data_IF_063581062932
#
_entry.id   IF_063581062932
#
_cell.length_a   1.000
_cell.length_b   1.000
_cell.length_c   1.000
_cell.angle_alpha   90.00
_cell.angle_beta   90.00
_cell.angle_gamma   90.00
#
_symmetry.space_group_name_H-M   'P 1'
#
loop_
_entity.id
_entity.type
_entity.pdbx_description
1 polymer ?
#
# COMPACT_ATOMS: atom_id res chain seq x y z
N UNK A 1 -3.26 -43.46 28.90
CA UNK A 1 -4.38 -42.47 27.87
C UNK A 1 -3.86 -41.35 28.03
N UNK A 2 -4.19 -40.11 29.15
CA UNK A 2 -3.59 -39.50 29.85
C UNK A 2 -2.16 -38.50 29.04
N UNK A 3 -1.59 -39.72 28.60
CA UNK A 3 0.05 -38.71 28.61
C UNK A 3 -0.25 -38.59 27.00
N UNK A 4 -1.21 -39.21 26.06
CA UNK A 4 -1.33 -39.19 24.74
C UNK A 4 -1.87 -37.81 24.37
N UNK A 5 -2.92 -37.22 25.49
CA UNK A 5 -3.59 -36.54 25.29
C UNK A 5 -3.15 -34.99 25.76
N UNK A 6 -2.09 -35.12 26.35
CA UNK A 6 -1.37 -34.16 26.59
C UNK A 6 0.16 -33.38 25.72
N UNK A 7 0.68 -34.70 25.16
CA UNK A 7 1.60 -34.54 23.98
C UNK A 7 0.73 -33.75 22.83
N UNK A 8 -0.59 -34.36 22.04
CA UNK A 8 -1.30 -34.24 21.27
C UNK A 8 -1.69 -32.48 21.46
N UNK A 9 -2.13 -32.13 22.57
CA UNK A 9 -2.30 -30.81 22.76
C UNK A 9 -1.39 -29.90 22.57
N UNK A 10 -0.19 -30.22 23.44
CA UNK A 10 0.85 -29.57 23.27
C UNK A 10 1.55 -28.84 21.83
N UNK A 11 1.38 -30.14 21.22
CA UNK A 11 1.96 -29.88 19.69
C UNK A 11 0.76 -29.28 18.89
N UNK A 12 -0.16 -28.95 18.85
CA UNK A 12 -1.42 -28.29 18.74
C UNK A 12 -1.32 -26.65 18.47
N UNK A 13 -0.84 -26.64 19.96
CA UNK A 13 -0.32 -25.12 20.66
C UNK A 13 0.57 -24.70 19.84
N UNK A 14 1.62 -25.27 19.90
CA UNK A 14 2.91 -25.20 18.92
C UNK A 14 3.10 -25.05 17.59
N UNK A 15 1.82 -25.78 16.94
CA UNK A 15 1.17 -25.63 15.13
C UNK A 15 0.62 -24.41 15.31
N UNK A 16 -0.62 -23.85 16.09
CA UNK A 16 -1.43 -22.81 16.18
C UNK A 16 -0.49 -21.55 16.05
N UNK A 17 0.47 -21.36 17.10
CA UNK A 17 1.44 -20.47 17.65
C UNK A 17 2.35 -20.48 16.25
N UNK A 18 3.20 -21.23 15.53
CA UNK A 18 3.63 -21.16 14.26
C UNK A 18 3.13 -20.22 13.59
N UNK A 19 1.77 -21.01 12.98
CA UNK A 19 0.71 -20.69 12.06
C UNK A 19 0.63 -19.37 12.33
N UNK A 20 -0.11 -18.67 13.23
CA UNK A 20 -0.39 -17.18 13.58
C UNK A 20 1.45 -16.58 13.17
N UNK A 21 1.77 -16.89 13.62
CA UNK A 21 3.66 -16.20 13.44
C UNK A 21 3.77 -15.78 12.00
N UNK A 22 3.81 -17.25 11.59
CA UNK A 22 3.97 -16.81 10.12
C UNK A 22 2.94 -15.80 8.96
N UNK A 23 2.09 -16.62 9.78
CA UNK A 23 0.99 -15.36 9.26
C UNK A 23 1.21 -13.36 8.74
N UNK A 24 1.55 -13.86 10.73
CA UNK A 24 1.76 -12.12 10.88
C UNK A 24 3.25 -11.94 10.23
N UNK A 25 3.98 -12.36 10.23
CA UNK A 25 5.54 -12.04 9.16
C UNK A 25 5.08 -12.22 7.77
N UNK A 26 4.31 -12.90 7.29
CA UNK A 26 3.85 -12.79 5.64
C UNK A 26 2.98 -11.11 5.71
N UNK A 27 2.03 -10.79 6.41
CA UNK A 27 1.66 -9.78 6.03
C UNK A 27 2.23 -8.45 6.56
N UNK A 28 3.15 -8.49 7.32
CA UNK A 28 4.13 -7.65 7.71
C UNK A 28 5.46 -7.80 6.38
N UNK A 29 5.36 -8.65 5.89
CA UNK A 29 6.56 -8.29 4.69
C UNK A 29 6.01 -7.90 3.26
N UNK A 30 4.40 -8.58 3.41
CA UNK A 30 3.68 -7.81 1.92
C UNK A 30 3.48 -6.29 2.07
N UNK A 31 3.11 -5.78 3.18
CA UNK A 31 3.44 -4.21 3.39
C UNK A 31 4.65 -3.39 2.98
N UNK A 32 5.71 -4.29 3.69
CA UNK A 32 6.81 -3.59 2.96
C UNK A 32 6.59 -3.34 1.77
N UNK A 33 6.33 -4.99 0.91
CA UNK A 33 6.93 -4.60 -0.35
C UNK A 33 5.67 -3.83 -1.31
N UNK A 34 4.53 -3.81 -0.53
CA UNK A 34 3.37 -2.91 -1.32
C UNK A 34 4.43 -1.70 -1.03
N UNK A 35 4.43 -1.28 0.20
CA UNK A 35 5.15 0.31 0.41
C UNK A 35 6.25 0.83 -0.87
N UNK A 36 6.87 -0.27 -1.24
CA UNK A 36 8.25 -0.09 -2.23
C UNK A 36 7.79 -0.34 -3.20
N UNK A 37 6.44 -1.03 -4.04
CA UNK A 37 6.14 -0.76 -4.78
C UNK A 37 5.42 0.32 -5.59
N UNK A 38 4.43 0.72 -4.38
CA UNK A 38 3.32 1.72 -4.83
C UNK A 38 3.75 3.14 -4.52
N UNK A 39 4.90 3.40 -4.16
CA UNK A 39 5.38 4.85 -3.76
C UNK A 39 4.72 5.96 -5.00
N UNK A 40 4.46 5.29 -5.89
CA UNK A 40 3.80 6.84 -6.89
C UNK A 40 2.79 6.80 -6.44
N UNK A 41 2.14 5.97 -6.06
CA UNK A 41 0.43 5.97 -5.40
C UNK A 41 0.05 6.41 -4.39
N UNK A 42 1.45 6.31 -3.62
CA UNK A 42 1.23 7.61 -2.51
C UNK A 42 1.35 8.91 -2.42
N UNK A 43 1.90 9.15 -3.62
CA UNK A 43 1.90 10.91 -3.82
C UNK A 43 0.78 11.20 -4.40
N UNK A 44 0.20 10.30 -5.29
CA UNK A 44 -1.19 10.43 -5.65
C UNK A 44 -1.94 11.03 -5.16
N UNK A 45 -2.14 9.79 -4.02
CA UNK A 45 -3.19 10.19 -2.65
C UNK A 45 -2.89 11.32 -1.88
N UNK A 46 -1.78 11.56 -1.21
CA UNK A 46 -1.30 12.35 -0.52
C UNK A 46 -1.76 14.12 -0.86
N UNK A 47 -1.32 14.20 -2.27
CA UNK A 47 -0.93 15.27 -3.17
C UNK A 47 -2.19 15.93 -4.11
N UNK A 48 -3.52 14.53 -4.48
CA UNK A 48 -4.25 14.21 -5.54
C UNK A 48 -3.27 15.29 -7.11
N UNK A 49 -2.88 14.41 -8.08
CA UNK A 49 -1.96 15.25 -9.28
C UNK A 49 -3.00 16.18 -9.78
N UNK A 50 -2.42 17.01 -10.54
CA UNK A 50 -2.77 17.93 -11.82
C UNK A 50 -2.35 16.86 -12.87
N UNK A 51 -2.92 15.98 -13.58
CA UNK A 51 -2.77 15.23 -14.87
C UNK A 51 -2.78 16.00 -15.50
N UNK A 52 -1.53 16.92 -16.21
CA UNK A 52 -2.02 17.45 -17.28
C UNK A 52 -2.00 17.18 -18.89
N UNK A 53 -2.95 17.26 -19.21
CA UNK A 53 -4.41 17.13 -20.74
C UNK A 53 -3.34 17.80 -21.95
N UNK A 54 -3.12 18.79 -22.13
CA UNK A 54 -2.76 19.85 -22.57
C UNK A 54 -1.86 21.11 -22.41
N UNK A 55 -0.83 21.49 -23.53
CA UNK A 55 -0.45 22.52 -23.55
C UNK A 55 -0.63 23.34 -24.87
N UNK A 56 -0.89 25.41 -24.47
CA UNK A 56 -1.72 25.82 -25.26
C UNK A 56 -0.45 25.77 -26.73
N UNK A 57 -1.11 26.43 -27.81
CA UNK A 57 0.23 26.22 -29.04
C UNK A 57 1.71 27.54 -28.70
N UNK A 58 2.47 27.35 -29.18
CA UNK A 58 3.77 28.18 -28.90
C UNK A 58 4.63 28.23 -27.54
N UNK A 59 3.97 27.82 -26.51
CA UNK A 59 4.47 27.76 -25.03
C UNK A 59 5.61 26.33 -25.02
N UNK A 60 7.00 26.96 -24.64
CA UNK A 60 7.96 25.76 -25.29
C UNK A 60 8.14 25.32 -23.54
N UNK A 61 8.85 23.98 -23.30
CA UNK A 61 8.68 22.92 -22.56
C UNK A 61 9.92 23.82 -21.05
N UNK A 62 10.37 24.22 -21.28
CA UNK A 62 11.50 24.68 -21.08
C UNK A 62 11.29 25.81 -19.87
N UNK A 63 10.27 26.68 -20.67
CA UNK A 63 9.98 28.25 -20.35
C UNK A 63 8.87 27.73 -19.28
N UNK A 64 8.27 26.64 -19.73
CA UNK A 64 7.15 25.91 -18.47
C UNK A 64 7.74 25.65 -17.50
N UNK A 65 8.84 24.93 -17.44
CA UNK A 65 10.01 24.23 -16.41
C UNK A 65 10.23 25.47 -15.55
N UNK A 66 11.16 26.40 -15.87
CA UNK A 66 11.47 27.32 -15.59
C UNK A 66 10.74 28.27 -14.58
N UNK A 67 8.90 28.44 -15.15
CA UNK A 67 8.53 29.08 -14.22
C UNK A 67 7.89 28.32 -13.15
N UNK A 68 7.62 26.96 -13.12
CA UNK A 68 7.26 25.95 -11.78
C UNK A 68 8.47 26.39 -11.38
N UNK A 69 9.61 26.22 -11.64
CA UNK A 69 10.51 26.80 -10.61
C UNK A 69 10.35 27.39 -9.80
N UNK A 70 10.35 28.95 -10.51
CA UNK A 70 10.33 30.24 -10.10
C UNK A 70 8.93 29.98 -9.09
N UNK A 71 8.03 29.75 -9.06
CA UNK A 71 6.85 29.71 -8.55
C UNK A 71 7.09 28.71 -7.30
N UNK A 72 7.81 27.42 -7.46
CA UNK A 72 7.86 26.84 -6.30
C UNK A 72 9.18 27.38 -5.24
N UNK A 73 10.06 27.81 -5.55
CA UNK A 73 10.80 28.54 -4.71
C UNK A 73 10.29 30.16 -3.87
N UNK A 74 9.42 30.67 -4.86
CA UNK A 74 8.16 31.93 -4.30
C UNK A 74 7.44 31.41 -3.41
N UNK A 75 6.84 30.40 -3.61
CA UNK A 75 5.90 29.99 -2.66
C UNK A 75 6.04 28.77 -1.83
N UNK A 76 7.86 28.89 -1.43
CA UNK A 76 8.01 27.67 -0.62
C UNK A 76 7.55 26.42 -0.63
N UNK A 77 7.33 26.27 -1.73
CA UNK A 77 6.86 24.54 -1.86
C UNK A 77 7.80 23.66 -2.79
N UNK A 78 7.31 22.77 -2.92
CA UNK A 78 8.40 21.46 -4.02
C UNK A 78 7.20 20.95 -4.74
N UNK A 79 7.25 20.93 -6.19
CA UNK A 79 6.28 20.47 -6.98
C UNK A 79 6.96 19.18 -7.32
N UNK A 80 6.44 18.10 -7.78
CA UNK A 80 7.24 16.50 -8.05
C UNK A 80 6.72 16.39 -9.48
N UNK A 81 7.01 16.71 -10.50
CA UNK A 81 6.97 16.19 -11.60
C UNK A 81 7.25 14.55 -11.95
N UNK A 82 6.07 13.46 -12.61
CA UNK A 82 6.57 12.51 -12.87
C UNK A 82 6.25 11.98 -14.05
N UNK A 83 7.07 11.37 -15.01
CA UNK A 83 7.35 11.07 -16.31
C UNK A 83 8.66 10.13 -16.44
N UNK A 84 7.75 9.08 -17.52
CA UNK A 84 8.72 8.01 -18.20
C UNK A 84 9.69 8.14 -18.84
N UNK A 85 10.86 7.81 -18.64
CA UNK A 85 12.16 7.65 -19.38
C UNK A 85 12.22 6.43 -20.44
N UNK A 86 12.32 6.44 -21.55
CA UNK A 86 12.86 5.27 -22.38
C UNK A 86 13.93 4.47 -22.01
N UNK A 87 14.06 3.51 -21.62
CA UNK A 87 15.25 2.43 -21.15
C UNK A 87 15.45 1.75 -22.72
N UNK A 88 17.02 1.42 -22.97
CA UNK A 88 17.21 0.44 -23.36
C UNK A 88 16.76 -1.00 -23.56
N UNK A 89 15.81 -1.42 -22.14
CA UNK A 89 15.32 -2.22 -22.09
C UNK A 89 13.98 -2.62 -22.73
N UNK A 90 13.29 -1.44 -23.76
CA UNK A 90 11.93 -1.05 -24.59
C UNK A 90 10.68 -1.51 -23.16
N UNK A 91 11.25 -0.70 -21.78
CA UNK A 91 9.74 -0.76 -20.83
C UNK A 91 10.34 0.41 -20.49
N UNK A 92 9.54 1.71 -20.41
CA UNK A 92 9.92 2.77 -20.00
C UNK A 92 9.88 2.67 -18.66
N UNK A 93 10.74 3.50 -17.79
CA UNK A 93 10.89 3.65 -16.49
C UNK A 93 10.40 4.71 -15.95
N UNK A 94 9.33 4.68 -15.00
CA UNK A 94 8.90 6.07 -14.30
C UNK A 94 9.91 6.59 -13.53
N UNK A 95 10.30 8.21 -13.76
CA UNK A 95 11.18 8.66 -12.75
C UNK A 95 10.46 9.88 -12.56
N UNK A 96 10.97 10.59 -11.24
CA UNK A 96 10.17 11.69 -10.40
C UNK A 96 11.39 12.79 -10.21
N UNK A 97 11.43 13.78 -10.61
CA UNK A 97 11.70 15.07 -10.45
C UNK A 97 11.47 16.12 -9.15
N UNK A 98 11.84 16.62 -8.36
CA UNK A 98 11.57 17.20 -7.18
C UNK A 98 11.82 19.14 -7.47
N UNK A 99 11.18 19.95 -8.08
CA UNK A 99 11.38 21.11 -8.53
C UNK A 99 11.30 21.90 -6.88
N UNK A 100 11.73 22.83 -6.74
CA UNK A 100 11.87 23.74 -5.72
C UNK A 100 12.73 23.02 -4.55
N UNK A 101 13.56 23.59 -3.35
CA UNK A 101 14.27 23.91 -2.44
C UNK A 101 13.83 23.60 -1.43
N UNK A 102 12.52 23.64 -0.95
CA UNK A 102 12.72 23.19 0.46
C UNK A 102 12.34 22.22 0.72
N UNK A 103 12.22 21.66 2.16
CA UNK A 103 11.80 20.43 2.86
C UNK A 103 10.59 20.10 3.18
N UNK A 104 9.24 20.81 2.21
CA UNK A 104 8.35 20.13 2.16
C UNK A 104 7.82 18.96 1.85
N UNK A 105 8.73 18.06 1.35
CA UNK A 105 8.74 16.83 0.08
C UNK A 105 10.06 16.21 0.49
N UNK A 106 9.62 15.01 1.59
CA UNK A 106 11.12 14.08 1.28
C UNK A 106 10.83 13.20 0.38
N UNK A 107 12.15 13.15 0.08
CA UNK A 107 12.72 12.40 -0.93
C UNK A 107 12.69 11.02 -0.66
N UNK A 108 12.87 10.25 0.92
CA UNK A 108 12.55 8.91 0.99
C UNK A 108 11.23 8.57 0.60
N UNK A 109 10.05 9.34 0.40
CA UNK A 109 9.11 8.68 -0.35
C UNK A 109 9.39 8.16 -1.67
N UNK A 110 10.59 8.54 -2.27
CA UNK A 110 10.57 7.87 -4.04
C UNK A 110 11.82 6.70 -3.52
N UNK A 111 11.87 6.03 -4.26
CA UNK A 111 13.36 5.09 -4.24
C UNK A 111 14.37 6.02 -4.94
N UNK A 112 15.23 5.69 -4.09
CA UNK A 112 16.61 6.81 -4.77
C UNK A 112 17.10 6.30 -6.81
N UNK A 113 16.70 5.03 -7.19
CA UNK A 113 16.92 5.28 -8.73
C UNK A 113 15.25 5.24 -9.46
N UNK A 114 14.61 5.64 -8.92
CA UNK A 114 12.96 6.40 -9.17
C UNK A 114 13.83 8.19 -9.40
N UNK A 115 14.43 8.64 -8.70
CA UNK A 115 14.98 9.77 -8.87
C UNK A 115 15.96 10.65 -10.24
N UNK A 116 14.92 11.43 -11.21
CA UNK A 116 15.52 11.96 -12.26
C UNK A 116 17.15 12.50 -12.31
N UNK A 117 17.65 12.34 -13.29
CA UNK A 117 18.89 13.34 -13.58
C UNK A 117 18.22 14.68 -14.03
N UNK A 118 18.77 16.08 -13.74
CA UNK A 118 18.40 17.07 -14.75
C UNK A 118 18.09 17.61 -16.18
N UNK A 119 19.14 16.18 -16.56
CA UNK A 119 18.78 16.13 -18.21
C UNK A 119 17.89 15.29 -18.56
N UNK A 120 17.50 14.25 -17.76
CA UNK A 120 15.88 13.30 -17.97
C UNK A 120 15.12 14.56 -17.77
N UNK A 121 14.98 15.44 -16.55
CA UNK A 121 13.27 16.56 -16.48
C UNK A 121 13.57 17.25 -17.77
N UNK A 122 14.99 18.04 -18.10
CA UNK A 122 14.88 18.93 -19.31
C UNK A 122 14.27 18.38 -20.72
N UNK A 123 14.49 16.82 -20.82
CA UNK A 123 14.04 16.20 -21.95
C UNK A 123 12.93 15.58 -22.16
N UNK A 124 12.15 15.91 -20.66
CA UNK A 124 10.63 14.79 -20.14
C UNK A 124 9.65 16.00 -20.88
N UNK A 125 8.73 15.30 -21.73
CA UNK A 125 7.38 15.84 -21.83
C UNK A 125 6.72 16.33 -20.63
N UNK A 126 5.94 17.21 -21.00
CA UNK A 126 4.61 18.07 -20.56
C UNK A 126 3.37 16.92 -19.80
N UNK A 127 2.99 16.02 -20.81
CA UNK A 127 1.68 15.50 -20.51
C UNK A 127 1.81 14.53 -19.14
N UNK A 128 2.80 14.91 -18.42
CA UNK A 128 2.87 14.11 -17.16
C UNK A 128 2.45 14.89 -15.42
N UNK A 129 2.15 14.07 -14.39
CA UNK A 129 1.51 14.32 -13.46
C UNK A 129 2.14 15.69 -12.81
N UNK A 130 1.44 16.65 -12.80
CA UNK A 130 2.32 17.30 -11.23
C UNK A 130 1.80 17.54 -9.48
N UNK A 131 2.87 17.03 -8.58
CA UNK A 131 1.87 16.86 -7.52
C UNK A 131 2.81 18.42 -6.85
N UNK A 132 2.13 19.02 -6.17
CA UNK A 132 2.52 20.25 -5.37
C UNK A 132 2.19 19.93 -3.51
N UNK A 133 3.58 19.90 -3.11
CA UNK A 133 4.04 19.95 -1.40
C UNK A 133 3.82 21.04 -0.71
N UNK A 134 3.40 21.29 0.23
CA UNK A 134 3.51 22.43 1.02
C UNK A 134 1.97 23.13 1.34
N UNK A 135 2.44 24.82 1.81
CA UNK A 135 1.14 24.85 2.33
C UNK A 135 0.67 26.10 1.10
N UNK A 136 -0.12 25.72 -0.19
CA UNK A 136 -0.62 26.28 -1.11
C UNK A 136 -2.02 25.67 -1.66
N UNK A 137 -2.79 26.69 -1.51
CA UNK A 137 -4.34 27.02 -2.29
C UNK A 137 -4.59 26.01 -3.26
N UNK A 138 -5.41 25.19 -3.88
CA UNK A 138 -5.69 24.83 -5.16
C UNK A 138 -6.16 25.37 -6.22
N UNK A 139 -6.99 26.61 -5.90
CA UNK A 139 -7.26 27.84 -6.56
C UNK A 139 -5.72 28.62 -7.12
N UNK A 140 -4.65 28.78 -5.94
CA UNK A 140 -3.61 29.55 -6.59
C UNK A 140 -2.55 28.65 -7.43
N UNK A 141 -2.62 27.05 -7.48
CA UNK A 141 -2.28 26.12 -8.42
C UNK A 141 -2.60 26.28 -9.78
N UNK A 142 -3.93 26.45 -9.71
CA UNK A 142 -4.77 26.16 -10.94
C UNK A 142 -4.70 27.50 -12.10
N UNK A 143 -4.51 28.51 -10.85
CA UNK A 143 -4.11 29.92 -11.74
C UNK A 143 -3.08 30.28 -12.39
N UNK A 144 -1.65 29.24 -11.72
CA UNK A 144 -1.07 29.57 -12.24
C UNK A 144 -0.35 28.39 -13.38
N UNK A 145 -0.68 27.18 -13.34
CA UNK A 145 -1.03 26.17 -14.64
C UNK A 145 -2.28 26.68 -15.47
N UNK A 146 -3.04 27.60 -15.37
CA UNK A 146 -3.80 28.08 -16.84
C UNK A 146 -2.48 29.38 -17.00
N UNK A 147 -2.22 30.16 -16.03
CA UNK A 147 -1.40 30.99 -17.00
C UNK A 147 -0.38 30.34 -17.71
N UNK A 148 -0.04 28.95 -17.68
CA UNK A 148 1.54 28.79 -18.00
C UNK A 148 0.56 27.94 -19.49
N UNK A 149 -0.50 28.07 -19.52
CA UNK A 149 -1.26 27.42 -20.89
C UNK A 149 -1.75 26.13 -20.70
N UNK A 150 -1.60 25.36 -19.06
CA UNK A 150 -1.43 23.88 -18.69
C UNK A 150 -2.78 23.37 -18.89
N UNK A 151 -3.77 22.92 -19.10
CA UNK A 151 -4.98 22.34 -19.02
C UNK A 151 -4.71 20.57 -18.34
N UNK A 152 -5.36 21.34 -17.44
CA UNK A 152 -5.13 19.69 -16.38
C UNK A 152 -6.27 18.88 -16.13
N UNK A 153 -6.27 17.83 -15.76
CA UNK A 153 -7.57 17.10 -14.73
C UNK A 153 -7.21 16.02 -12.98
N UNK A 154 -7.91 16.71 -12.82
CA UNK A 154 -7.36 16.39 -11.25
C UNK A 154 -8.07 14.79 -10.58
N UNK A 155 -7.54 13.85 -10.64
CA UNK A 155 -7.69 12.26 -10.49
C UNK A 155 -6.98 12.09 -9.74
N UNK A 156 -7.22 11.47 -8.46
CA UNK A 156 -6.55 10.32 -7.29
C UNK A 156 -6.36 9.24 -7.60
N UNK A 157 -5.57 8.40 -7.96
CA UNK A 157 -6.21 6.71 -8.21
C UNK A 157 -6.69 6.37 -7.11
N UNK A 158 -7.64 5.35 -7.48
CA UNK A 158 -8.18 4.48 -6.12
C UNK A 158 -7.86 4.07 -5.43
N UNK A 159 -7.25 4.14 -4.22
CA UNK A 159 -6.70 2.70 -3.47
C UNK A 159 -7.17 1.02 -3.53
N UNK A 160 -7.96 0.99 -3.63
CA UNK A 160 -9.25 -0.71 -4.12
C UNK A 160 -8.40 -1.12 -4.81
N UNK A 161 -8.30 -0.43 -6.38
CA UNK A 161 -7.90 -0.51 -7.34
C UNK A 161 -6.12 -1.06 -7.47
N UNK A 162 -5.22 0.07 -6.83
CA UNK A 162 -4.10 0.15 -6.72
C UNK A 162 -3.99 -1.27 -5.58
N UNK A 163 -4.57 -1.87 -4.68
CA UNK A 163 -4.09 -2.51 -3.93
C UNK A 163 -4.75 -4.04 -4.87
N UNK A 164 -5.99 -4.20 -5.44
CA UNK A 164 -6.23 -4.66 -6.30
C UNK A 164 -5.07 -5.29 -6.92
N UNK A 165 -4.68 -4.38 -8.07
CA UNK A 165 -3.45 -4.72 -8.86
C UNK A 165 -2.69 -5.15 -8.25
N UNK A 166 -2.12 -4.60 -7.29
CA UNK A 166 -0.54 -5.82 -6.75
C UNK A 166 -0.86 -6.66 -5.99
N UNK A 167 -1.84 -7.34 -5.93
CA UNK A 167 -2.37 -8.52 -5.41
C UNK A 167 -2.33 -9.45 -6.51
N UNK A 168 -3.08 -8.95 -7.34
CA UNK A 168 -2.89 -9.77 -8.75
C UNK A 168 -1.78 -9.59 -9.74
N UNK A 169 -1.34 -8.84 -10.03
CA UNK A 169 0.15 -8.54 -10.64
C UNK A 169 1.28 -9.27 -10.21
N UNK A 170 1.50 -9.39 -9.09
CA UNK A 170 2.26 -10.57 -8.09
C UNK A 170 2.01 -12.02 -8.06
N UNK A 171 0.86 -12.07 -7.93
CA UNK A 171 0.06 -13.50 -7.56
C UNK A 171 0.10 -13.30 -6.11
N UNK A 172 -0.01 -12.31 -5.36
CA UNK A 172 0.04 -12.47 -4.19
C UNK A 172 -1.93 -12.67 -3.81
N UNK A 173 -2.20 -12.67 -3.99
CA UNK A 173 -3.89 -13.20 -3.80
C UNK A 173 -4.05 -14.58 -3.87
N UNK A 174 -2.97 -15.34 -4.33
CA UNK A 174 -3.28 -16.63 -4.59
C UNK A 174 -2.66 -17.27 -3.17
N UNK A 175 -1.77 -15.96 -2.70
CA UNK A 175 -1.04 -16.52 -1.88
C UNK A 175 -1.86 -16.64 -0.14
N UNK A 176 -2.07 -15.39 -0.42
CA UNK A 176 -3.06 -14.61 0.82
C UNK A 176 -4.09 -15.76 1.05
N UNK A 177 -4.64 -15.77 -0.35
CA UNK A 177 -5.87 -17.00 0.39
C UNK A 177 -5.42 -18.71 0.78
N UNK A 178 -4.31 -18.90 0.22
CA UNK A 178 -3.91 -20.04 0.63
C UNK A 178 -3.36 -19.83 2.18
N UNK A 179 -2.34 -18.73 2.59
CA UNK A 179 -2.15 -18.94 4.21
C UNK A 179 -2.71 -19.12 5.18
N UNK A 180 -4.44 -17.49 4.48
CA UNK A 180 -5.54 -17.49 5.28
C UNK A 180 -6.39 -19.27 5.89
N UNK A 181 -6.57 -20.00 4.38
CA UNK A 181 -6.89 -21.65 4.39
C UNK A 181 -6.39 -22.10 5.49
N UNK A 182 -4.98 -22.43 5.30
CA UNK A 182 -4.14 -22.77 6.71
C UNK A 182 -4.75 -22.15 8.03
N UNK A 183 -4.85 -21.20 8.26
CA UNK A 183 -4.87 -20.26 9.64
C UNK A 183 -6.77 -20.90 9.84
N UNK A 184 -7.38 -20.93 8.93
CA UNK A 184 -8.74 -21.00 9.39
C UNK A 184 -8.49 -23.02 9.65
N UNK A 185 -7.89 -23.90 9.05
CA UNK A 185 -8.07 -25.16 9.20
C UNK A 185 -7.33 -25.10 10.56
N UNK A 186 -6.32 -24.59 10.88
CA UNK A 186 -5.43 -24.34 12.26
C UNK A 186 -6.44 -24.14 13.36
N UNK A 187 -7.52 -23.19 13.30
CA UNK A 187 -8.35 -22.58 14.09
C UNK A 187 -9.57 -23.79 14.35
N UNK A 188 -10.12 -24.27 13.25
CA UNK A 188 -11.28 -25.25 13.07
C UNK A 188 -10.68 -26.23 14.33
N UNK A 189 -9.34 -27.16 13.65
CA UNK A 189 -8.80 -28.20 14.67
C UNK A 189 -8.03 -27.95 15.77
N UNK A 190 -7.95 -26.48 16.20
CA UNK A 190 -7.97 -26.46 17.55
C UNK A 190 -9.42 -25.87 18.47
N UNK A 191 -10.20 -25.40 18.04
CA UNK A 191 -11.65 -25.08 18.42
C UNK A 191 -11.93 -26.74 19.03
N UNK A 192 -11.97 -27.53 17.56
CA UNK A 192 -12.57 -28.73 17.67
C UNK A 192 -11.89 -29.97 18.98
N UNK A 193 -10.62 -29.44 19.16
CA UNK A 193 -9.55 -30.61 20.30
C UNK A 193 -10.20 -29.86 21.70
N UNK A 194 -10.03 -28.70 21.66
CA UNK A 194 -10.80 -27.89 23.14
C UNK A 194 -12.45 -27.94 23.59
N UNK A 195 -13.05 -27.92 22.30
CA UNK A 195 -14.47 -28.52 23.24
C UNK A 195 -14.29 -30.00 23.17
N UNK A 196 -13.66 -31.06 23.12
CA UNK A 196 -13.78 -32.30 23.03
C UNK A 196 -13.06 -32.72 24.32
N UNK A 197 -12.00 -31.86 24.74
CA UNK A 197 -11.06 -31.76 26.22
C UNK A 197 -12.52 -30.72 27.05
N UNK A 198 -13.24 -29.96 26.98
CA UNK A 198 -14.16 -29.43 27.75
C UNK A 198 -15.72 -30.44 27.99
N UNK A 199 -16.00 -31.06 26.78
CA UNK A 199 -16.83 -32.35 27.10
C UNK A 199 -16.32 -33.69 27.52
N UNK A 200 -15.08 -34.12 27.44
CA UNK A 200 -14.77 -34.88 28.79
C UNK A 200 -14.63 -34.42 30.29
N UNK A 201 -14.31 -33.28 30.60
CA UNK A 201 -13.97 -31.98 32.04
C UNK A 201 -15.72 -32.32 32.27
N UNK A 202 -16.09 -31.57 30.93
CA UNK A 202 -17.84 -31.65 31.80
C UNK A 202 -18.47 -32.94 32.44
N UNK A 203 -18.07 -34.05 31.44
CA UNK A 203 -18.76 -35.67 32.05
C UNK A 203 -17.80 -36.05 33.59
N UNK A 204 -16.71 -35.48 33.77
CA UNK A 204 -16.14 -35.71 34.57
C UNK A 204 -16.60 -34.54 35.91
N UNK A 205 -17.35 -33.90 35.55
CA UNK A 205 -17.77 -32.89 36.52
C UNK A 205 -16.73 -31.74 36.75
N UNK A 206 -15.97 -31.40 36.30
CA UNK A 206 -14.88 -30.50 36.24
C UNK A 206 -14.75 -28.96 35.42
N UNK A 207 -15.45 -29.03 34.97
CA UNK A 207 -16.24 -28.08 33.75
C UNK A 207 -17.26 -27.52 33.68
N UNK A 208 -17.63 -26.01 33.58
CA UNK A 208 -18.63 -25.96 32.17
C UNK A 208 -18.36 -26.09 31.05
N UNK A 209 -19.80 -26.20 30.03
CA UNK A 209 -19.73 -26.29 28.69
C UNK A 209 -19.57 -24.99 28.29
N UNK A 210 -19.83 -23.62 28.76
CA UNK A 210 -20.20 -22.45 28.43
C UNK A 210 -18.72 -21.88 28.07
N UNK A 211 -17.62 -21.90 28.46
CA UNK A 211 -16.62 -21.83 28.86
C UNK A 211 -15.68 -22.35 27.40
N UNK A 212 -15.84 -23.31 27.54
CA UNK A 212 -15.44 -23.29 25.79
C UNK A 212 -16.16 -22.97 24.57
N UNK A 213 -17.50 -22.74 24.90
CA UNK A 213 -18.46 -21.90 23.97
C UNK A 213 -18.12 -20.63 23.54
N UNK A 214 -17.56 -19.74 24.71
CA UNK A 214 -17.41 -18.39 24.86
C UNK A 214 -15.91 -18.16 23.73
N UNK A 215 -14.92 -19.56 23.98
CA UNK A 215 -13.89 -19.60 23.52
C UNK A 215 -13.80 -19.81 22.04
N UNK A 216 -14.74 -20.75 21.56
CA UNK A 216 -15.07 -20.63 19.98
C UNK A 216 -15.59 -19.70 19.29
N UNK A 217 -16.49 -19.05 19.89
CA UNK A 217 -17.18 -17.70 19.49
C UNK A 217 -15.62 -16.50 19.55
N UNK A 218 -15.30 -16.35 20.47
CA UNK A 218 -13.95 -15.43 20.34
C UNK A 218 -12.97 -15.98 19.42
N UNK A 219 -12.34 -16.75 18.82
CA UNK A 219 -11.41 -17.34 17.76
C UNK A 219 -12.04 -17.42 17.08
N UNK A 220 -13.66 -17.47 16.22
CA UNK A 220 -14.28 -16.85 14.93
C UNK A 220 -14.25 -15.90 14.74
N UNK A 221 -14.41 -15.14 15.80
CA UNK A 221 -14.49 -13.17 15.18
C UNK A 221 -13.40 -12.98 15.04
N UNK A 222 -12.33 -13.56 15.81
CA UNK A 222 -10.87 -13.19 15.51
C UNK A 222 -10.60 -13.50 14.18
N UNK A 223 -10.78 -14.81 13.62
CA UNK A 223 -10.83 -15.09 11.97
C UNK A 223 -11.58 -14.06 11.29
N UNK A 224 -12.79 -13.60 11.85
CA UNK A 224 -13.91 -13.11 10.61
C UNK A 224 -12.86 -11.43 10.55
N UNK A 225 -12.87 -11.05 11.62
CA UNK A 225 -12.11 -9.32 11.68
C UNK A 225 -10.60 -9.82 10.82
N UNK A 226 -9.93 -10.55 11.05
CA UNK A 226 -8.68 -11.03 10.11
C UNK A 226 -9.07 -11.50 8.32
N UNK A 227 -10.37 -11.72 7.77
CA UNK A 227 -10.68 -12.21 7.00
C UNK A 227 -11.80 -10.91 6.16
N UNK A 228 -12.39 -10.68 6.50
CA UNK A 228 -13.46 -9.44 5.73
C UNK A 228 -12.84 -8.18 5.44
N UNK A 229 -11.84 -7.60 5.82
CA UNK A 229 -10.77 -6.98 4.90
C UNK A 229 -10.20 -6.75 3.69
N UNK A 230 -10.11 -8.68 3.95
CA UNK A 230 -9.38 -8.73 2.67
C UNK A 230 -10.46 -8.98 1.12
N UNK A 231 -11.87 -8.94 1.51
CA UNK A 231 -12.71 -8.81 0.32
C UNK A 231 -12.92 -7.72 0.24
#
# INVERSE_FOLDING_TARGET
MVVFIKKGFLVLQKVRRLSIIVTAISFCLLIVIFSLQTGRNYISTLARPYNITSLDAGTSINVVNHHLAKFANERKINIVKVFNVPTTENVPRTKFYVIGSTRKFSKSLISKQSIASKQEFETSDLRYPLYFFGNISSTAVAKELHRLGLHYKRDSGNWNTIIYNFLSDNYFAVFLILLLLILLVVFIVANFKRLRASNIAYLEGVSKFQDAWKYFIHDQIVFLITFVPGF
#
